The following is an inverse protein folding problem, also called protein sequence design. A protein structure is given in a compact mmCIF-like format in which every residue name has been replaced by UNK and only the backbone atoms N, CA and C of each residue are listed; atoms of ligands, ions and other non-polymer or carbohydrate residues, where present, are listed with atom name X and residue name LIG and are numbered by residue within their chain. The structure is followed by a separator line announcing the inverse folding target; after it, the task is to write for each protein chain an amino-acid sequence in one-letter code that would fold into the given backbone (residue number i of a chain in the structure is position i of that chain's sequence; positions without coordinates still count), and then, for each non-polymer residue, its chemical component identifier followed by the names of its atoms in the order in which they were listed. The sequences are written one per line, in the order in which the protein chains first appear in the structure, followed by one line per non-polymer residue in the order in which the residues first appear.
data_IF_339483044119
#
_entry.id   IF_339483044119
#
_cell.length_a   1.000
_cell.length_b   1.000
_cell.length_c   1.000
_cell.angle_alpha   90.00
_cell.angle_beta   90.00
_cell.angle_gamma   90.00
#
_symmetry.space_group_name_H-M   'P 1'
#
loop_
_entity.id
_entity.type
_entity.pdbx_description
1 polymer ?
#
# COMPACT_ATOMS: atom_id res chain seq x y z
N UNK A 1 -25.96 -19.04 -33.63
CA UNK A 1 -24.73 -18.02 -32.39
C UNK A 1 -23.41 -18.24 -33.18
N UNK A 2 -23.14 -17.44 -33.82
CA UNK A 2 -21.50 -17.80 -33.51
C UNK A 2 -20.72 -17.20 -32.74
N UNK A 3 -19.64 -18.04 -32.25
CA UNK A 3 -19.12 -17.57 -31.13
C UNK A 3 -17.91 -16.82 -31.40
N UNK A 4 -17.54 -15.43 -31.27
CA UNK A 4 -16.07 -14.73 -31.92
C UNK A 4 -15.16 -14.68 -30.32
N UNK A 5 -14.08 -15.09 -30.87
CA UNK A 5 -12.76 -14.90 -30.16
C UNK A 5 -12.57 -13.46 -30.02
N UNK A 6 -12.46 -12.86 -29.31
CA UNK A 6 -12.24 -11.33 -28.94
C UNK A 6 -10.86 -11.26 -28.15
N UNK A 7 -9.43 -11.62 -28.85
CA UNK A 7 -8.37 -11.35 -28.07
C UNK A 7 -8.16 -9.89 -27.71
N UNK A 8 -8.16 -8.99 -26.26
CA UNK A 8 -7.55 -7.81 -26.03
C UNK A 8 -6.11 -7.55 -27.19
N UNK A 9 -6.20 -6.50 -27.70
CA UNK A 9 -4.79 -5.72 -27.69
C UNK A 9 -3.88 -5.50 -26.53
N UNK A 10 -2.74 -6.35 -26.43
CA UNK A 10 -1.98 -6.15 -25.43
C UNK A 10 -1.45 -4.71 -24.54
N UNK A 11 -1.06 -4.18 -25.86
CA UNK A 11 -0.34 -2.97 -26.16
C UNK A 11 -1.67 -1.89 -25.20
N UNK A 12 -2.61 -1.54 -25.84
CA UNK A 12 -3.40 -1.08 -25.15
C UNK A 12 -4.19 -0.93 -24.21
N UNK A 13 -4.51 -2.24 -23.56
CA UNK A 13 -4.75 -3.09 -22.69
C UNK A 13 -3.64 -2.60 -21.33
N UNK A 14 -2.93 -3.01 -22.05
CA UNK A 14 -1.35 -2.59 -20.61
C UNK A 14 -1.28 -1.11 -20.23
N UNK A 15 -1.24 -0.18 -21.23
CA UNK A 15 -0.86 0.80 -20.63
C UNK A 15 -2.65 1.19 -20.74
N UNK A 16 -3.53 1.26 -20.71
CA UNK A 16 -4.88 1.54 -19.91
C UNK A 16 -5.30 1.42 -18.67
N UNK A 17 -4.29 0.26 -18.28
CA UNK A 17 -4.69 -0.29 -17.10
C UNK A 17 -3.60 0.56 -15.83
N UNK A 18 -2.66 1.27 -16.31
CA UNK A 18 -1.88 2.21 -15.55
C UNK A 18 -2.70 3.55 -15.08
N UNK A 19 -4.19 3.71 -15.67
CA UNK A 19 -4.88 5.05 -15.86
C UNK A 19 -5.63 4.34 -14.29
N UNK A 20 -5.94 3.85 -13.54
CA UNK A 20 -6.27 3.09 -12.72
C UNK A 20 -6.81 4.16 -11.39
N UNK A 21 -6.69 5.50 -11.50
CA UNK A 21 -6.23 6.18 -10.25
C UNK A 21 -5.36 6.14 -9.08
N UNK A 22 -4.17 5.28 -8.79
CA UNK A 22 -3.14 5.07 -8.56
C UNK A 22 -2.01 6.51 -8.55
N UNK A 23 -1.81 6.99 -7.11
CA UNK A 23 -0.79 7.61 -6.93
C UNK A 23 0.66 6.36 -6.12
N UNK A 24 1.51 7.20 -6.52
CA UNK A 24 2.88 6.09 -5.95
C UNK A 24 2.40 6.18 -4.20
N UNK A 25 1.97 6.72 -3.46
CA UNK A 25 1.74 6.40 -2.39
C UNK A 25 0.96 5.27 -2.05
N UNK A 26 -0.30 5.63 -2.36
CA UNK A 26 -0.99 4.10 -2.80
C UNK A 26 -0.51 2.77 -3.35
N UNK A 27 -0.02 3.25 -4.76
CA UNK A 27 0.38 2.42 -5.37
C UNK A 27 1.68 1.14 -4.52
N UNK A 28 2.59 2.06 -3.35
CA UNK A 28 3.26 1.68 -2.06
C UNK A 28 2.56 1.02 -1.34
N UNK A 29 1.55 1.25 -1.23
CA UNK A 29 0.99 1.10 0.27
C UNK A 29 0.50 -0.49 -0.48
N UNK A 30 0.09 -0.80 -1.60
CA UNK A 30 -0.71 -2.32 -2.16
C UNK A 30 0.73 -3.17 -2.21
N UNK A 31 1.94 -2.34 -2.33
CA UNK A 31 2.99 -3.33 -2.62
C UNK A 31 3.32 -4.01 -1.08
N UNK A 32 3.23 -3.15 0.32
CA UNK A 32 3.25 -3.19 1.34
C UNK A 32 2.38 -4.51 2.05
N UNK A 33 1.13 -4.27 1.39
CA UNK A 33 0.00 -5.47 1.52
C UNK A 33 0.53 -7.06 1.05
N UNK A 34 1.15 -6.51 0.28
CA UNK A 34 1.63 -8.14 -0.45
C UNK A 34 2.72 -8.31 0.91
N UNK A 35 3.39 -8.37 1.01
CA UNK A 35 4.52 -8.37 2.05
C UNK A 35 3.84 -8.96 3.67
N UNK A 36 2.70 -7.76 3.76
CA UNK A 36 2.31 -8.07 4.59
C UNK A 36 1.22 -9.48 4.90
N UNK A 37 0.62 -9.57 3.72
CA UNK A 37 0.58 -11.14 3.87
C UNK A 37 1.02 -12.22 3.45
N UNK A 38 2.82 -11.71 2.88
CA UNK A 38 3.27 -13.17 2.84
C UNK A 38 3.95 -13.04 4.76
N UNK A 39 3.59 -12.51 5.51
CA UNK A 39 4.08 -12.53 6.79
C UNK A 39 5.35 -12.30 7.13
N UNK A 40 5.70 -11.19 6.48
CA UNK A 40 6.73 -10.54 6.60
C UNK A 40 6.64 -9.52 7.97
N UNK A 41 7.96 -9.58 8.74
CA UNK A 41 7.99 -8.62 9.96
C UNK A 41 9.04 -7.23 9.88
N UNK A 42 9.35 -7.50 8.43
CA UNK A 42 10.00 -5.82 8.57
C UNK A 42 9.71 -5.99 6.52
N UNK A 43 9.99 -4.63 6.15
CA UNK A 43 9.43 -4.28 5.21
C UNK A 43 10.46 -2.85 4.70
N UNK A 44 11.69 -2.94 3.63
CA UNK A 44 12.00 -1.80 3.46
C UNK A 44 11.34 -1.07 2.14
N UNK A 45 11.82 0.22 2.23
CA UNK A 45 11.29 0.74 0.95
C UNK A 45 12.44 1.70 1.03
N UNK A 46 13.36 1.71 -0.39
CA UNK A 46 14.50 2.31 -0.64
C UNK A 46 14.12 3.05 -1.81
N UNK A 47 14.43 4.47 -2.29
CA UNK A 47 14.32 5.39 -3.23
C UNK A 47 15.09 5.49 -3.51
N UNK A 48 15.93 5.29 -4.72
CA UNK A 48 17.50 5.72 -5.69
C UNK A 48 16.88 6.75 -6.50
N UNK A 49 17.97 7.68 -6.50
CA UNK A 49 18.24 8.86 -7.73
C UNK A 49 19.81 8.51 -8.43
N UNK A 50 19.77 8.55 -9.61
CA UNK A 50 21.10 8.29 -9.99
C UNK A 50 21.60 9.73 -10.89
N UNK A 51 22.68 9.35 -10.98
CA UNK A 51 23.43 10.92 -11.43
C UNK A 51 22.71 11.10 -12.64
N UNK A 52 22.32 10.27 -13.24
CA UNK A 52 21.94 10.12 -14.78
C UNK A 52 20.57 10.78 -14.91
N UNK A 53 19.70 10.81 -13.49
CA UNK A 53 18.56 10.97 -13.89
C UNK A 53 17.27 9.91 -13.46
N UNK A 54 17.61 8.63 -13.78
CA UNK A 54 17.13 7.32 -13.44
C UNK A 54 16.71 7.21 -11.72
N UNK A 55 15.15 6.63 -12.01
CA UNK A 55 14.82 6.70 -11.02
C UNK A 55 14.23 5.09 -10.51
N UNK A 56 15.10 4.65 -9.61
CA UNK A 56 14.63 3.17 -8.85
C UNK A 56 13.69 3.51 -7.73
N UNK A 57 12.99 2.17 -7.48
CA UNK A 57 12.64 1.82 -5.98
C UNK A 57 12.64 0.66 -5.53
N UNK A 58 12.81 0.64 -5.00
CA UNK A 58 12.80 -0.79 -4.35
C UNK A 58 11.56 -1.33 -2.89
N UNK A 59 11.31 -2.22 -3.01
CA UNK A 59 10.48 -2.87 -2.23
C UNK A 59 11.11 -4.42 -1.65
N UNK A 60 11.93 -4.38 -0.60
CA UNK A 60 12.14 -5.37 -0.13
C UNK A 60 11.10 -5.96 1.23
N UNK A 61 11.02 -7.20 1.47
CA UNK A 61 10.51 -7.76 2.28
C UNK A 61 10.91 -9.43 2.97
N UNK A 62 11.28 -9.46 4.04
CA UNK A 62 11.71 -10.44 4.78
C UNK A 62 10.47 -12.29 4.87
N UNK A 63 9.12 -11.59 4.19
CA UNK A 63 8.61 -12.74 3.90
C UNK A 63 8.88 -13.91 3.77
N UNK A 64 7.64 -15.16 3.88
CA UNK A 64 7.89 -16.74 3.09
C UNK A 64 8.68 -16.54 1.73
N UNK A 65 8.77 -15.58 0.93
CA UNK A 65 9.23 -15.93 -0.25
C UNK A 65 8.49 -16.37 -1.49
N UNK A 66 8.71 -16.50 -2.74
CA UNK A 66 7.92 -17.35 -3.74
C UNK A 66 8.88 -18.30 -4.45
N UNK A 67 8.56 -19.68 -4.77
CA UNK A 67 8.93 -20.21 -5.20
C UNK A 67 8.99 -20.07 -6.59
N UNK A 68 9.99 -20.61 -7.72
CA UNK A 68 9.47 -20.19 -9.15
C UNK A 68 7.95 -20.15 -10.23
N UNK A 69 7.31 -21.04 -9.68
CA UNK A 69 5.67 -21.66 -10.21
C UNK A 69 4.64 -20.42 -9.25
N UNK A 70 5.04 -20.08 -7.89
CA UNK A 70 4.19 -19.17 -7.51
C UNK A 70 4.43 -17.68 -7.94
N UNK A 71 5.80 -17.92 -8.00
CA UNK A 71 6.19 -16.01 -8.77
C UNK A 71 5.63 -16.01 -9.61
N UNK A 72 5.69 -16.83 -10.37
CA UNK A 72 4.56 -16.47 -12.07
C UNK A 72 3.26 -16.59 -11.95
N UNK A 73 2.45 -17.44 -10.52
CA UNK A 73 1.43 -17.02 -10.88
C UNK A 73 0.81 -15.70 -10.19
N UNK A 74 1.93 -15.35 -9.14
CA UNK A 74 1.85 -13.56 -8.70
C UNK A 74 2.00 -12.85 -9.73
N UNK A 75 2.81 -12.74 -10.73
CA UNK A 75 2.78 -11.82 -11.58
C UNK A 75 1.77 -12.47 -13.13
N UNK A 76 1.37 -13.23 -13.14
CA UNK A 76 0.54 -13.63 -13.84
C UNK A 76 -1.20 -12.18 -13.94
N UNK A 77 -1.38 -11.48 -15.00
CA UNK A 77 -2.36 -10.65 -15.22
C UNK A 77 -3.87 -11.65 -15.57
N UNK A 78 -4.78 -11.58 -14.92
CA UNK A 78 -5.40 -12.67 -14.51
C UNK A 78 -5.42 -13.91 -14.47
N UNK A 79 -4.69 -13.97 -12.91
CA UNK A 79 -4.02 -15.08 -12.39
C UNK A 79 -5.54 -15.46 -11.29
N UNK A 80 -5.91 -16.65 -11.05
CA UNK A 80 -6.87 -16.97 -10.04
C UNK A 80 -6.58 -16.02 -8.91
N UNK A 81 -8.08 -16.22 -8.58
CA UNK A 81 -8.37 -15.39 -6.79
C UNK A 81 -7.45 -16.07 -5.50
N UNK A 82 -6.58 -15.33 -5.06
CA UNK A 82 -5.90 -16.13 -4.15
C UNK A 82 -7.58 -17.01 -3.05
N UNK A 83 -7.12 -18.41 -2.66
CA UNK A 83 -8.07 -18.94 -1.75
C UNK A 83 -8.25 -18.44 -0.31
N UNK A 84 -6.90 -17.27 -0.24
CA UNK A 84 -7.32 -17.14 1.18
C UNK A 84 -7.98 -15.30 1.41
N UNK A 85 -8.70 -15.28 1.44
CA UNK A 85 -9.77 -14.22 1.62
C UNK A 85 -9.39 -12.91 2.45
N UNK A 86 -8.80 -13.56 3.69
CA UNK A 86 -8.45 -12.57 4.38
C UNK A 86 -6.98 -11.54 4.48
N UNK A 87 -6.59 -12.23 3.25
CA UNK A 87 -4.90 -10.70 2.23
C UNK A 87 -5.99 -9.69 1.83
N UNK A 88 -4.87 -8.64 2.49
CA UNK A 88 -5.26 -7.57 2.16
C UNK A 88 -5.45 -7.37 0.53
N UNK A 89 -4.97 -7.97 -0.51
CA UNK A 89 -5.11 -8.19 -1.74
C UNK A 89 -6.01 -8.60 -2.30
N UNK A 90 -7.32 -8.72 -2.08
CA UNK A 90 -8.30 -9.53 -2.65
C UNK A 90 -8.39 -9.86 -4.24
N UNK A 91 -7.74 -9.06 -5.33
CA UNK A 91 -7.70 -9.40 -6.75
C UNK A 91 -6.71 -9.71 -7.47
N UNK A 92 -5.42 -9.71 -6.92
CA UNK A 92 -4.44 -10.09 -7.17
C UNK A 92 -3.98 -9.30 -8.58
N UNK A 93 -4.44 -8.48 -8.45
CA UNK A 93 -3.93 -7.38 -9.88
C UNK A 93 -3.02 -6.48 -9.11
N UNK A 94 -3.06 -6.16 -7.37
CA UNK A 94 -2.66 -4.83 -6.89
C UNK A 94 -1.33 -4.63 -7.12
N UNK A 95 -0.41 -5.66 -6.68
CA UNK A 95 1.42 -5.50 -7.34
C UNK A 95 1.28 -5.04 -8.73
N UNK A 96 0.96 -5.70 -9.62
CA UNK A 96 0.68 -5.30 -11.32
C UNK A 96 0.04 -4.02 -11.66
N UNK A 97 -0.89 -3.90 -11.64
CA UNK A 97 -1.67 -2.27 -11.70
C UNK A 97 -1.20 -1.08 -10.65
N UNK A 98 -0.54 -1.32 -9.32
CA UNK A 98 0.34 -0.85 -8.26
C UNK A 98 1.55 -0.18 -9.41
N UNK A 99 2.34 -1.11 -9.60
CA UNK A 99 3.83 -0.74 -10.30
C UNK A 99 3.63 -0.45 -11.48
N UNK A 100 3.03 -0.83 -12.34
CA UNK A 100 2.52 -0.26 -13.78
C UNK A 100 1.89 1.25 -13.71
N UNK A 101 0.83 1.77 -13.05
CA UNK A 101 0.84 2.74 -12.80
C UNK A 101 2.03 3.78 -12.58
N UNK A 102 3.04 3.48 -11.90
CA UNK A 102 4.78 4.50 -11.75
C UNK A 102 5.35 4.16 -12.31
N UNK A 103 5.23 3.09 -13.24
CA UNK A 103 7.44 2.62 -13.91
C UNK A 103 6.20 2.17 -15.06
N UNK A 104 7.12 2.08 -16.49
CA UNK A 104 7.08 1.16 -17.18
C UNK A 104 7.64 -0.07 -17.57
N UNK A 105 8.48 0.04 -16.37
CA UNK A 105 9.42 -1.56 -16.20
C UNK A 105 9.34 -1.93 -14.59
N UNK A 106 8.41 -3.44 -14.59
CA UNK A 106 8.92 -3.46 -12.33
C UNK A 106 9.23 -4.73 -12.73
N UNK A 107 9.80 -5.23 -11.76
CA UNK A 107 10.62 -6.63 -11.72
C UNK A 107 10.24 -7.19 -10.14
N UNK A 108 10.06 -8.37 -10.23
CA UNK A 108 9.80 -9.46 -8.87
C UNK A 108 10.85 -10.18 -9.03
N UNK A 109 11.76 -10.40 -7.57
CA UNK A 109 12.51 -11.22 -7.67
C UNK A 109 12.60 -11.89 -6.29
N UNK A 110 12.56 -13.17 -5.94
CA UNK A 110 12.27 -14.00 -4.88
C UNK A 110 12.85 -15.12 -4.79
N UNK A 111 12.46 -15.41 -3.50
CA UNK A 111 13.49 -17.00 -2.88
C UNK A 111 12.54 -17.12 -1.63
N UNK A 112 12.10 -18.25 -1.47
CA UNK A 112 11.11 -19.07 -0.52
C UNK A 112 12.03 -20.07 0.39
N UNK A 113 13.18 -20.95 -0.36
CA UNK A 113 14.35 -21.58 0.52
C UNK A 113 15.75 -20.58 0.31
N UNK A 114 15.45 -20.91 1.37
CA UNK A 114 17.43 -20.40 1.55
C UNK A 114 18.36 -20.95 0.57
N UNK A 115 18.06 -22.19 0.50
CA UNK A 115 18.99 -22.99 -0.52
C UNK A 115 18.95 -22.96 -2.01
N UNK A 116 17.64 -22.36 -2.35
CA UNK A 116 16.90 -22.46 -3.91
C UNK A 116 18.05 -21.02 -4.36
N UNK A 117 18.32 -20.87 -5.55
CA UNK A 117 18.53 -19.47 -6.01
C UNK A 117 17.04 -18.56 -6.37
N UNK A 118 17.73 -17.26 -6.62
CA UNK A 118 16.32 -16.51 -6.82
C UNK A 118 16.27 -16.68 -8.24
N UNK A 119 14.62 -16.09 -8.43
CA UNK A 119 14.06 -16.20 -9.36
C UNK A 119 13.55 -14.96 -9.84
N UNK A 120 14.14 -13.86 -10.70
CA UNK A 120 13.62 -12.81 -11.26
C UNK A 120 12.37 -13.22 -12.83
N UNK A 121 11.34 -12.64 -12.39
CA UNK A 121 10.19 -11.88 -13.82
C UNK A 121 10.05 -10.61 -13.63
N UNK A 122 10.07 -10.19 -14.97
CA UNK A 122 9.87 -8.82 -15.27
C UNK A 122 8.38 -8.46 -16.27
N UNK A 123 8.20 -7.15 -16.06
CA UNK A 123 6.96 -6.93 -16.97
C UNK A 123 7.67 -5.40 -17.27
N UNK A 124 8.13 -5.33 -18.66
CA UNK A 124 8.38 -4.21 -19.67
C UNK A 124 7.52 -3.70 -20.62
N UNK A 125 6.78 -2.50 -19.99
CA UNK A 125 5.55 -2.28 -21.28
C UNK A 125 5.50 -1.95 -22.63
N UNK A 126 7.47 -1.23 -22.49
CA UNK A 126 7.55 -0.95 -23.62
C UNK A 126 7.88 -2.32 -24.58
N UNK A 127 8.32 -2.84 -23.90
CA UNK A 127 8.33 -4.37 -24.96
C UNK A 127 7.12 -5.15 -25.05
N UNK A 128 6.09 -4.88 -24.31
CA UNK A 128 4.63 -5.37 -24.58
C UNK A 128 4.33 -4.75 -26.00
N UNK A 129 4.15 -3.13 -25.62
CA UNK A 129 3.78 -2.55 -26.90
C UNK A 129 4.44 -2.39 -28.49
N UNK A 130 5.88 -3.23 -28.19
CA UNK A 130 6.73 -3.47 -29.37
C UNK A 130 6.64 -4.60 -30.13
N UNK A 131 5.81 -5.77 -28.90
CA UNK A 131 5.64 -7.36 -29.40
C UNK A 131 4.49 -7.41 -29.74
N UNK A 132 3.51 -6.77 -29.24
CA UNK A 132 1.73 -6.40 -29.04
C UNK A 132 1.31 -8.00 -28.31
N UNK A 133 2.25 -8.62 -27.55
CA UNK A 133 2.00 -9.36 -26.85
C UNK A 133 2.23 -9.53 -25.43
N UNK A 134 1.13 -10.83 -24.70
CA UNK A 134 1.28 -10.61 -23.22
C UNK A 134 2.51 -11.43 -23.00
N UNK A 135 3.96 -10.90 -22.67
CA UNK A 135 5.11 -11.22 -22.77
C UNK A 135 5.58 -10.77 -21.00
N UNK A 136 5.47 -11.55 -20.38
CA UNK A 136 6.42 -11.42 -19.15
C UNK A 136 7.80 -12.03 -19.59
N UNK A 137 9.22 -11.24 -19.16
CA UNK A 137 10.09 -11.49 -19.15
C UNK A 137 11.12 -12.78 -18.01
N UNK A 138 11.27 -13.19 -18.55
CA UNK A 138 12.44 -14.29 -17.52
C UNK A 138 13.71 -14.06 -17.19
N UNK A 139 14.40 -12.88 -16.44
CA UNK A 139 15.64 -12.26 -16.70
C UNK A 139 16.52 -13.11 -15.51
N UNK A 140 17.96 -12.81 -15.72
CA UNK A 140 18.64 -13.53 -14.82
C UNK A 140 18.93 -11.93 -13.39
N UNK A 141 19.18 -12.45 -12.24
CA UNK A 141 19.40 -11.39 -11.61
C UNK A 141 21.38 -11.03 -11.76
N UNK A 142 21.04 -9.49 -11.77
CA UNK A 142 22.32 -9.49 -11.61
C UNK A 142 23.02 -9.13 -10.16
N UNK A 143 24.07 -8.79 -9.90
CA UNK A 143 24.67 -8.68 -8.93
C UNK A 143 24.28 -7.66 -8.26
N UNK A 144 23.82 -6.30 -8.39
CA UNK A 144 23.56 -5.67 -7.66
C UNK A 144 22.03 -5.35 -7.20
N UNK A 145 21.39 -6.41 -8.18
CA UNK A 145 19.92 -7.24 -7.48
C UNK A 145 19.51 -7.96 -6.19
N UNK A 146 21.15 -9.05 -6.41
CA UNK A 146 21.56 -9.87 -5.38
C UNK A 146 21.76 -9.12 -4.06
N UNK A 147 22.65 -8.16 -4.11
CA UNK A 147 23.09 -7.33 -2.88
C UNK A 147 22.18 -6.84 -2.71
N UNK A 148 20.89 -5.92 -3.56
CA UNK A 148 19.68 -5.67 -2.99
C UNK A 148 19.10 -6.32 -2.06
N UNK A 149 18.84 -7.61 -2.59
CA UNK A 149 18.04 -8.77 -2.32
C UNK A 149 18.63 -9.32 -0.62
N UNK A 150 19.53 -9.34 -0.63
CA UNK A 150 20.27 -9.48 0.51
C UNK A 150 20.44 -8.61 1.60
N UNK A 151 20.30 -7.16 1.41
CA UNK A 151 20.38 -6.12 1.90
C UNK A 151 18.97 -5.82 2.89
N UNK A 152 17.68 -5.77 1.87
CA UNK A 152 16.56 -5.93 2.16
C UNK A 152 15.63 -6.93 2.25
N UNK A 153 15.69 -8.19 1.89
CA UNK A 153 15.49 -9.39 2.27
C UNK A 153 15.41 -10.44 3.01
N UNK A 154 16.70 -10.03 3.74
CA UNK A 154 17.72 -11.54 4.32
C UNK A 154 17.78 -12.83 3.60
N UNK A 155 17.30 -13.63 4.44
CA UNK A 155 17.26 -15.25 3.41
C UNK A 155 16.38 -15.50 2.57
N UNK A 156 15.26 -15.46 2.83
CA UNK A 156 13.86 -15.55 1.92
C UNK A 156 13.15 -14.13 1.96
N UNK A 157 12.05 -14.20 0.94
CA UNK A 157 11.14 -13.13 0.74
C UNK A 157 11.36 -12.75 -0.34
N UNK A 158 10.86 -11.22 -0.75
CA UNK A 158 10.43 -10.84 -1.83
C UNK A 158 11.01 -9.39 -2.07
N UNK A 159 11.82 -9.21 -2.98
CA UNK A 159 12.29 -7.78 -3.90
C UNK A 159 11.30 -7.74 -5.42
N UNK A 160 10.44 -5.98 -4.67
CA UNK A 160 9.81 -5.68 -6.19
C UNK A 160 10.80 -4.39 -6.23
N UNK A 161 10.90 -4.18 -7.77
CA UNK A 161 12.07 -3.04 -8.42
C UNK A 161 11.27 -2.41 -9.29
N UNK A 162 11.22 -1.18 -9.33
CA UNK A 162 10.44 -0.20 -10.19
C UNK A 162 11.55 0.39 -10.75
N UNK A 163 11.48 0.35 -12.26
CA UNK A 163 11.91 0.95 -13.02
C UNK A 163 11.81 1.76 -13.97
N UNK A 164 12.53 2.47 -15.08
CA UNK A 164 11.79 3.49 -15.75
C UNK A 164 10.62 4.41 -15.06
N UNK A 165 10.55 4.88 -14.07
CA UNK A 165 9.55 5.26 -13.29
C UNK A 165 9.08 6.45 -14.14
N UNK A 166 8.04 6.70 -14.78
CA UNK A 166 8.00 8.05 -15.62
C UNK A 166 6.93 8.77 -14.87
N UNK A 167 6.36 8.30 -14.09
CA UNK A 167 5.34 8.79 -12.99
C UNK A 167 5.25 9.01 -11.53
N UNK A 168 6.69 8.87 -11.24
CA UNK A 168 6.89 8.91 -9.97
C UNK A 168 6.93 10.39 -9.28
N UNK A 169 7.81 11.79 -10.03
CA UNK A 169 7.46 12.29 -9.58
C UNK A 169 6.38 13.61 -10.75
N UNK A 170 5.49 14.33 -10.06
CA UNK A 170 4.51 15.37 -11.05
C UNK A 170 4.98 16.24 -11.88
N UNK A 171 6.15 16.61 -11.84
CA UNK A 171 6.95 17.42 -12.71
C UNK A 171 8.43 17.09 -13.49
N UNK A 172 8.99 16.97 -14.40
CA UNK A 172 10.21 17.19 -15.18
C UNK A 172 11.40 18.31 -14.65
N UNK A 173 12.65 17.58 -13.91
CA UNK A 173 13.64 17.90 -13.54
C UNK A 173 14.60 18.03 -14.21
N UNK A 174 15.88 18.62 -14.12
CA UNK A 174 17.31 18.38 -14.28
C UNK A 174 17.69 17.40 -14.05
N UNK A 175 18.34 16.32 -15.32
CA UNK A 175 18.38 14.73 -14.52
C UNK A 175 19.29 15.06 -13.37
N UNK A 176 19.63 14.42 -12.66
CA UNK A 176 20.50 14.49 -10.87
C UNK A 176 20.43 15.40 -10.20
N UNK A 177 19.47 16.38 -10.78
CA UNK A 177 19.88 17.72 -10.32
C UNK A 177 19.44 18.20 -9.29
N UNK A 178 20.19 18.95 -7.85
CA UNK A 178 19.58 19.68 -6.75
C UNK A 178 17.97 19.97 -6.64
N UNK A 179 17.27 20.07 -7.53
CA UNK A 179 16.17 19.84 -7.63
C UNK A 179 14.98 18.93 -7.51
N UNK A 180 15.39 18.26 -8.57
CA UNK A 180 15.39 16.49 -8.45
C UNK A 180 15.77 15.58 -7.08
N UNK A 181 16.81 15.85 -6.35
CA UNK A 181 17.31 15.23 -5.16
C UNK A 181 16.57 15.79 -4.66
N UNK A 182 15.82 17.21 -4.21
CA UNK A 182 15.05 17.93 -3.24
C UNK A 182 13.36 17.39 -3.35
N UNK A 183 13.15 16.84 -5.04
CA UNK A 183 11.60 16.21 -4.82
C UNK A 183 11.61 14.96 -4.72
N UNK A 184 12.64 14.32 -4.76
CA UNK A 184 12.62 12.69 -4.24
C UNK A 184 12.79 12.54 -2.35
N UNK A 185 13.34 13.36 -2.19
CA UNK A 185 13.67 13.63 -0.97
C UNK A 185 12.36 13.50 -0.24
N UNK A 186 11.12 14.92 -0.64
CA UNK A 186 9.93 15.20 -0.02
C UNK A 186 8.83 14.16 -0.74
N UNK A 187 9.14 12.92 -1.65
CA UNK A 187 8.44 11.75 -1.99
C UNK A 187 8.35 11.00 -1.13
N UNK A 188 9.61 10.71 -0.77
CA UNK A 188 9.92 9.65 0.67
C UNK A 188 9.86 10.40 2.02
N UNK A 189 9.64 11.52 2.12
CA UNK A 189 9.35 12.06 3.43
C UNK A 189 7.82 12.15 3.81
N UNK A 190 6.89 12.28 2.11
CA UNK A 190 5.20 12.04 2.00
C UNK A 190 5.02 10.97 2.07
N UNK A 191 6.03 9.57 1.33
CA UNK A 191 5.59 8.38 1.50
C UNK A 191 5.56 8.27 2.94
N UNK A 192 6.33 8.57 3.73
CA UNK A 192 6.64 7.59 5.55
C UNK A 192 5.26 8.15 5.91
N UNK A 193 5.19 9.71 5.74
CA UNK A 193 3.78 9.66 6.73
C UNK A 193 2.69 9.32 6.36
N UNK A 194 2.61 9.00 4.62
CA UNK A 194 1.27 8.19 4.45
C UNK A 194 1.21 6.80 5.34
N UNK A 195 2.25 6.05 4.87
CA UNK A 195 2.84 5.00 5.66
C UNK A 195 2.26 4.81 7.25
N UNK A 196 2.87 5.94 8.10
CA UNK A 196 2.55 6.04 9.40
C UNK A 196 1.44 5.93 9.84
N UNK A 197 0.28 6.75 8.62
CA UNK A 197 -1.21 6.42 9.45
C UNK A 197 -1.49 5.17 8.93
N UNK A 198 -1.19 4.65 7.58
CA UNK A 198 -1.76 3.00 6.82
C UNK A 198 -1.72 2.11 7.80
N UNK A 199 -0.37 2.02 8.30
CA UNK A 199 0.22 0.99 8.96
C UNK A 199 0.18 1.19 10.56
N UNK A 200 -0.02 2.64 10.74
CA UNK A 200 -0.13 2.66 12.32
C UNK A 200 -0.49 1.02 13.80
N UNK A 201 -1.85 0.49 12.90
CA UNK A 201 -1.65 -0.57 13.99
C UNK A 201 -0.52 -1.81 14.01
N UNK A 202 0.19 -1.90 12.75
CA UNK A 202 1.01 -2.55 12.42
C UNK A 202 2.32 -2.37 13.09
N UNK A 203 2.66 -1.21 13.29
CA UNK A 203 3.77 -0.38 13.73
C UNK A 203 3.88 0.09 14.87
N UNK A 204 2.47 0.37 15.19
CA UNK A 204 2.48 0.80 16.72
C UNK A 204 2.74 -0.57 18.05
N UNK A 205 3.51 -0.72 18.58
CA UNK A 205 4.00 -2.00 19.44
C UNK A 205 3.05 -2.27 20.66
N UNK A 206 2.03 -0.75 20.88
CA UNK A 206 1.10 -0.76 21.87
C UNK A 206 -0.02 -1.25 21.47
N UNK A 207 -0.20 -1.18 19.88
CA UNK A 207 -1.33 -1.68 19.65
C UNK A 207 -1.76 -2.99 19.38
N UNK A 208 -2.27 -4.43 20.10
CA UNK A 208 -2.33 -5.52 20.10
C UNK A 208 -3.58 -6.29 18.73
N UNK A 209 -4.53 -5.06 18.45
CA UNK A 209 -5.21 -5.85 17.26
C UNK A 209 -4.59 -6.39 16.39
N UNK A 210 -2.97 -5.71 15.78
CA UNK A 210 -2.39 -6.63 14.64
C UNK A 210 -1.57 -6.79 15.38
N UNK A 211 -0.66 -7.93 13.87
CA UNK A 211 0.82 -8.15 14.25
C UNK A 211 1.75 -7.10 14.33
N UNK A 212 3.08 -7.44 15.08
CA UNK A 212 3.99 -6.17 15.00
C UNK A 212 4.74 -6.41 13.48
N UNK A 213 4.68 -5.20 12.81
CA UNK A 213 5.60 -5.05 11.66
C UNK A 213 6.72 -3.70 11.92
N UNK A 214 8.19 -4.34 11.05
CA UNK A 214 8.25 -2.85 10.67
C UNK A 214 9.22 -2.95 9.52
N UNK A 215 8.50 -1.21 9.60
CA UNK A 215 8.68 -0.29 7.64
C UNK A 215 9.69 0.82 7.89
N UNK A 216 10.45 0.38 6.93
CA UNK A 216 11.63 1.62 6.78
C UNK A 216 11.33 2.53 5.32
N UNK A 217 11.57 3.72 5.09
CA UNK A 217 11.77 4.34 4.15
C UNK A 217 13.04 4.72 4.05
N UNK A 218 14.15 4.82 2.74
CA UNK A 218 15.47 5.22 2.71
C UNK A 218 16.12 5.18 4.40
N UNK A 219 16.09 3.58 4.87
CA UNK A 219 16.49 3.34 5.82
C UNK A 219 15.88 3.98 7.79
N UNK A 220 15.31 5.16 7.51
CA UNK A 220 14.56 5.20 8.43
C UNK A 220 13.33 4.68 8.55
N UNK A 221 12.71 4.70 9.79
CA UNK A 221 12.02 3.61 10.46
C UNK A 221 10.69 4.44 10.22
N UNK A 222 9.28 4.11 9.59
CA UNK A 222 8.15 5.11 9.35
C UNK A 222 7.58 4.77 11.28
N UNK A 223 7.70 5.78 11.57
CA UNK A 223 7.12 6.02 13.01
C UNK A 223 5.12 6.16 12.86
N UNK A 224 4.62 4.90 13.56
CA UNK A 224 3.16 5.27 13.75
C UNK A 224 2.39 6.01 14.31
N UNK A 225 1.21 6.60 13.60
CA UNK A 225 0.96 8.12 13.60
C UNK A 225 -0.83 7.64 13.62
N UNK A 226 -0.97 6.99 15.28
CA UNK A 226 -2.56 6.91 15.17
C UNK A 226 -3.42 8.51 15.58
N UNK A 227 -4.34 8.34 14.39
CA UNK A 227 -5.29 9.61 14.26
C UNK A 227 -6.16 9.72 15.29
N UNK A 228 -6.42 9.26 16.33
CA UNK A 228 -7.55 9.39 17.04
C UNK A 228 -7.04 9.74 18.56
N UNK A 229 -5.47 9.80 18.50
CA UNK A 229 -4.90 10.28 19.92
C UNK A 229 -5.23 10.02 21.52
N UNK A 230 -5.37 8.62 21.14
CA UNK A 230 -6.67 7.73 22.95
C UNK A 230 -5.66 8.18 24.06
N UNK A 231 -4.57 8.74 24.07
CA UNK A 231 -4.19 9.05 25.25
C UNK A 231 -4.59 10.63 25.95
N UNK A 232 -5.41 11.59 25.19
CA UNK A 232 -5.88 12.69 25.24
C UNK A 232 -7.43 12.86 25.10
N UNK A 233 -7.32 11.96 24.16
CA UNK A 233 -9.09 12.12 23.64
C UNK A 233 -10.25 11.22 24.19
N UNK A 234 -11.58 11.74 24.24
CA UNK A 234 -12.44 11.30 24.75
C UNK A 234 -13.46 10.37 23.78
N UNK A 235 -13.36 9.18 24.01
CA UNK A 235 -14.05 7.90 23.23
C UNK A 235 -15.70 8.30 24.17
N UNK A 236 -16.86 8.49 22.64
CA UNK A 236 -18.32 9.32 23.16
C UNK A 236 -19.07 8.29 22.90
N UNK A 237 -18.62 7.09 21.71
CA UNK A 237 -19.72 6.09 21.71
C UNK A 237 -19.86 5.24 23.15
N UNK A 238 -20.94 4.48 23.82
CA UNK A 238 -21.06 3.73 24.11
C UNK A 238 -20.85 2.60 24.31
N UNK A 239 -19.92 1.49 24.70
CA UNK A 239 -19.61 0.24 24.45
C UNK A 239 -20.44 -0.76 23.58
N UNK A 240 -21.70 -0.54 24.02
CA UNK A 240 -23.15 -1.62 23.94
C UNK A 240 -23.31 -0.90 21.94
N UNK A 241 -22.99 0.61 21.65
CA UNK A 241 -22.80 0.76 20.36
C UNK A 241 -21.81 0.43 19.35
N UNK A 242 -20.76 0.24 19.84
CA UNK A 242 -19.37 0.08 19.10
C UNK A 242 -19.64 -1.31 17.76
N UNK A 243 -20.41 -1.96 18.46
CA UNK A 243 -20.89 -3.09 17.37
C UNK A 243 -21.92 -3.45 16.68
N UNK A 244 -21.72 -3.19 15.74
CA UNK A 244 -22.47 -3.11 14.22
C UNK A 244 -22.72 -4.77 13.59
N UNK A 245 -24.26 -5.33 14.05
CA UNK A 245 -24.42 -6.57 13.08
C UNK A 245 -24.60 -6.44 12.23
N UNK A 246 -24.06 -6.63 10.71
CA UNK A 246 -24.50 -6.55 9.43
C UNK A 246 -25.10 -8.36 8.79
N UNK A 247 -25.81 -8.40 8.43
CA UNK A 247 -27.01 -9.36 7.65
C UNK A 247 -25.88 -9.42 6.17
N UNK A 248 -25.20 -10.67 5.76
CA UNK A 248 -24.67 -10.96 4.25
C UNK A 248 -26.06 -11.71 3.81
N UNK A 249 -25.56 -11.52 2.12
CA UNK A 249 -26.60 -12.19 1.60
C UNK A 249 -27.15 -13.59 1.83
N UNK A 250 -26.07 -14.74 2.32
CA UNK A 250 -26.10 -16.08 2.35
C UNK A 250 -26.95 -16.27 4.08
N UNK A 251 -27.88 -14.76 4.61
CA UNK A 251 -28.22 -15.27 6.08
C UNK A 251 -27.60 -15.22 7.06
N UNK A 252 -26.09 -14.97 7.32
CA UNK A 252 -25.25 -14.79 7.65
C UNK A 252 -25.29 -13.44 8.56
N UNK A 253 -24.60 -13.53 10.13
CA UNK A 253 -24.21 -11.72 10.52
C UNK A 253 -22.98 -11.90 10.42
N UNK A 254 -22.20 -10.85 10.37
CA UNK A 254 -20.84 -10.41 10.56
C UNK A 254 -20.99 -9.15 11.41
N UNK A 255 -19.36 -9.17 11.90
CA UNK A 255 -19.39 -7.49 12.87
C UNK A 255 -18.71 -6.69 12.01
N UNK A 256 -18.87 -4.97 12.68
CA UNK A 256 -18.07 -4.41 12.18
C UNK A 256 -18.35 -3.31 13.48
N UNK A 257 -16.92 -2.39 13.64
CA UNK A 257 -16.79 -1.88 14.51
C UNK A 257 -16.87 -0.63 14.59
N UNK A 258 -17.35 0.42 15.39
CA UNK A 258 -17.33 1.73 15.17
C UNK A 258 -16.80 2.47 16.54
N UNK A 259 -16.15 3.41 16.72
CA UNK A 259 -16.00 4.39 17.62
C UNK A 259 -15.92 5.27 17.13
N UNK A 260 -15.96 6.42 18.17
CA UNK A 260 -16.28 8.06 18.15
C UNK A 260 -15.31 8.83 18.78
N UNK A 261 -14.48 9.55 18.47
CA UNK A 261 -13.29 10.26 19.46
C UNK A 261 -13.49 11.15 19.09
N UNK A 262 -13.23 12.60 20.10
CA UNK A 262 -13.27 14.09 19.97
C UNK A 262 -11.87 13.95 20.89
N UNK A 263 -11.16 14.69 19.70
CA UNK A 263 -9.79 15.00 20.05
C UNK A 263 -9.98 16.34 21.15
N UNK A 264 -8.68 16.44 21.82
CA UNK A 264 -8.73 18.18 23.05
C UNK A 264 -8.45 19.00 22.05
N UNK A 265 -9.32 19.89 22.63
CA UNK A 265 -9.19 21.35 22.09
C UNK A 265 -8.35 22.15 21.92
N UNK A 266 -7.83 22.76 20.89
CA UNK A 266 -6.07 23.41 20.53
C UNK A 266 -5.69 24.09 22.28
N UNK A 267 -6.51 24.76 22.63
CA UNK A 267 -6.20 25.71 23.90
C UNK A 267 -5.56 24.81 24.75
N UNK A 268 -6.05 23.45 24.99
CA UNK A 268 -5.55 22.48 25.85
C UNK A 268 -4.38 21.12 26.10
N UNK A 269 -3.78 21.82 24.57
CA UNK A 269 -2.76 21.24 24.28
C UNK A 269 -1.23 21.90 24.25
N UNK A 270 -0.15 21.69 24.04
CA UNK A 270 1.04 22.54 23.54
C UNK A 270 1.17 22.33 21.62
N UNK A 271 1.71 23.04 21.23
CA UNK A 271 1.82 23.17 19.86
C UNK A 271 2.44 22.15 19.28
N UNK A 272 3.23 21.20 19.81
CA UNK A 272 3.94 20.31 19.86
C UNK A 272 2.89 18.84 19.79
N UNK A 273 1.97 18.69 20.56
CA UNK A 273 0.86 17.89 20.91
C UNK A 273 0.50 17.98 19.72
N UNK A 274 -0.05 19.52 19.33
CA UNK A 274 -1.08 19.43 18.21
C UNK A 274 -0.89 19.10 16.79
N UNK A 275 0.93 19.39 16.55
CA UNK A 275 1.60 19.10 15.35
C UNK A 275 1.72 17.67 15.22
N UNK A 276 2.51 16.92 16.15
CA UNK A 276 3.02 15.77 16.02
C UNK A 276 1.68 14.68 16.37
N UNK A 277 0.72 14.64 17.60
CA UNK A 277 -0.28 13.72 17.46
C UNK A 277 -1.54 14.15 17.29
N UNK A 278 -2.27 15.39 17.56
CA UNK A 278 -3.45 15.80 17.20
C UNK A 278 -3.92 15.97 15.45
N UNK A 279 -2.67 16.69 14.74
CA UNK A 279 -2.88 16.94 13.63
C UNK A 279 -4.16 17.50 13.14
N UNK A 280 -4.98 18.38 14.04
CA UNK A 280 -6.02 19.26 13.61
C UNK A 280 -6.17 19.88 12.47
N UNK A 281 -7.17 19.62 11.64
CA UNK A 281 -7.59 20.37 10.58
C UNK A 281 -9.06 19.76 10.06
N UNK A 282 -9.38 20.58 8.57
CA UNK A 282 -10.41 20.27 8.31
C UNK A 282 -10.68 19.24 7.26
N UNK A 283 -9.47 18.19 7.16
CA UNK A 283 -9.31 17.18 6.39
C UNK A 283 -9.35 16.45 7.55
N UNK A 284 -8.80 16.34 8.43
CA UNK A 284 -8.16 15.22 9.14
C UNK A 284 -10.07 15.04 10.04
N UNK A 285 -10.72 15.29 9.83
CA UNK A 285 -12.26 15.04 10.46
C UNK A 285 -12.97 13.58 9.52
N UNK A 286 -13.79 13.28 10.75
CA UNK A 286 -14.60 12.26 10.01
C UNK A 286 -14.25 10.77 9.76
N UNK A 287 -14.78 10.43 9.23
CA UNK A 287 -14.37 9.05 9.11
C UNK A 287 -12.78 7.75 8.68
N UNK A 288 -12.36 7.31 9.56
CA UNK A 288 -11.03 6.34 9.65
C UNK A 288 -11.73 4.58 9.07
N UNK A 289 -11.60 4.77 7.59
CA UNK A 289 -12.45 3.02 8.02
C UNK A 289 -10.86 2.32 7.66
N UNK A 290 -10.95 1.05 8.26
CA UNK A 290 -10.04 0.05 8.42
C UNK A 290 -10.95 -1.22 7.65
N UNK A 291 -9.77 -1.91 6.71
CA UNK A 291 -10.06 -3.60 6.67
C UNK A 291 -8.84 -4.17 6.76
N UNK A 292 -9.39 -5.28 7.72
CA UNK A 292 -8.41 -6.05 8.33
C UNK A 292 -7.37 -5.31 8.72
N UNK A 293 -7.65 -4.48 9.71
CA UNK A 293 -6.33 -3.34 10.40
C UNK A 293 -5.98 -2.42 9.49
N UNK A 294 -5.45 -2.79 8.26
CA UNK A 294 -5.31 -1.50 7.31
C UNK A 294 -6.33 -0.63 6.89
N UNK A 295 -5.76 0.97 6.77
CA UNK A 295 -6.42 1.97 6.78
C UNK A 295 -6.44 2.41 5.36
N UNK A 296 -8.04 1.92 4.73
CA UNK A 296 -8.42 2.30 3.88
C UNK A 296 -8.71 4.00 3.14
N UNK A 297 -9.38 4.98 3.76
CA UNK A 297 -10.04 6.12 4.18
C UNK A 297 -9.36 6.76 5.42
N UNK A 298 -9.03 7.75 4.81
CA UNK A 298 -8.59 9.00 5.51
C UNK A 298 -9.30 9.85 6.31
N UNK A 299 -10.09 10.43 6.95
CA UNK A 299 -10.85 11.34 7.07
C UNK A 299 -11.77 11.51 6.08
N UNK A 300 -12.54 12.86 6.44
CA UNK A 300 -13.84 13.00 5.41
C UNK A 300 -15.14 12.31 5.79
N UNK A 301 -16.20 12.59 5.32
CA UNK A 301 -17.54 12.59 5.90
C UNK A 301 -18.21 11.57 4.62
N UNK A 302 -17.80 10.88 3.86
CA UNK A 302 -18.18 9.36 2.75
C UNK A 302 -19.50 10.01 2.56
N UNK A 303 -20.32 11.10 1.90
CA UNK A 303 -21.55 11.74 1.94
C UNK A 303 -22.11 11.80 2.80
N UNK A 304 -21.89 10.91 4.27
CA UNK A 304 -23.38 10.62 4.96
C UNK A 304 -23.33 11.98 6.17
N UNK A 305 -22.25 13.00 6.19
CA UNK A 305 -22.72 14.53 6.52
C UNK A 305 -22.34 15.39 5.66
N UNK A 306 -22.48 16.57 5.64
CA UNK A 306 -22.15 17.69 4.91
C UNK A 306 -20.56 17.76 4.61
N UNK A 307 -20.06 18.92 4.23
CA UNK A 307 -18.73 19.33 3.88
C UNK A 307 -18.40 19.12 5.19
N UNK A 308 -16.70 19.12 4.98
CA UNK A 308 -15.61 19.25 6.82
C UNK A 308 -16.34 20.84 7.12
N UNK A 309 -16.30 20.90 8.30
CA UNK A 309 -16.55 22.51 8.83
C UNK A 309 -15.79 22.37 10.07
N UNK A 310 -15.20 23.54 10.38
CA UNK A 310 -14.68 23.65 11.63
C UNK A 310 -14.90 23.43 13.00
N UNK A 311 -16.35 23.38 13.10
CA UNK A 311 -16.89 23.31 14.48
C UNK A 311 -17.02 21.82 15.09
N UNK A 312 -16.64 20.73 13.55
CA UNK A 312 -16.98 19.07 13.98
C UNK A 312 -15.22 18.93 13.56
N UNK A 313 -14.40 19.47 13.36
CA UNK A 313 -12.57 19.09 13.31
C UNK A 313 -11.77 18.16 14.27
N UNK A 314 -12.60 18.44 15.62
CA UNK A 314 -12.10 17.39 16.33
C UNK A 314 -12.33 15.85 16.64
N UNK A 315 -13.76 15.64 15.98
CA UNK A 315 -14.47 14.28 16.10
C UNK A 315 -13.47 13.46 14.72
N UNK A 316 -13.34 12.59 15.22
CA UNK A 316 -12.71 11.67 14.40
C UNK A 316 -13.71 9.77 14.60
N UNK A 317 -13.97 9.43 13.36
CA UNK A 317 -15.11 8.11 13.63
C UNK A 317 -13.99 7.02 13.18
N UNK A 318 -13.62 6.22 14.14
CA UNK A 318 -12.96 4.32 13.64
C UNK A 318 -14.14 3.84 12.90
N UNK A 319 -13.97 3.00 12.15
CA UNK A 319 -14.82 2.32 11.48
C UNK A 319 -14.07 1.10 10.67
N UNK A 320 -14.36 0.31 11.71
CA UNK A 320 -13.32 -1.38 11.38
C UNK A 320 -14.12 -2.60 10.86
N UNK A 321 -13.66 -3.24 10.07
CA UNK A 321 -14.27 -4.09 9.43
C UNK A 321 -13.22 -5.48 8.76
N UNK A 322 -13.76 -6.54 8.80
CA UNK A 322 -12.89 -7.78 7.48
C UNK A 322 -13.72 -7.99 6.77
N UNK A 323 -12.71 -8.51 5.75
CA UNK A 323 -12.81 -9.19 4.53
C UNK A 323 -14.20 -9.73 4.15
N UNK A 324 -14.70 -10.44 5.21
CA UNK A 324 -16.55 -10.99 5.07
C UNK A 324 -17.87 -9.99 4.56
N UNK A 325 -17.31 -8.60 4.81
CA UNK A 325 -17.75 -7.38 4.36
C UNK A 325 -17.53 -6.88 3.46
N UNK A 326 -16.48 -6.95 2.48
CA UNK A 326 -16.23 -6.41 1.49
C UNK A 326 -17.53 -6.42 0.51
N UNK A 327 -17.81 -6.95 -0.19
CA UNK A 327 -19.36 -7.09 -0.85
C UNK A 327 -20.46 -6.54 -0.10
N UNK A 328 -20.61 -5.90 1.08
CA UNK A 328 -22.01 -5.00 1.57
C UNK A 328 -20.86 -3.80 1.35
N UNK A 329 -19.85 -3.26 1.61
CA UNK A 329 -19.10 -2.23 1.74
C UNK A 329 -18.76 -1.57 0.21
N UNK A 330 -18.99 -2.71 -0.82
CA UNK A 330 -18.24 -2.88 -1.81
C UNK A 330 -17.13 -2.26 -2.40
N UNK A 331 -16.36 -3.16 -1.84
CA UNK A 331 -14.45 -3.15 -1.05
C UNK A 331 -14.02 -3.47 -2.50
#
# INVERSE_FOLDING_TARGET
MEDLINNPDASRLIFGLRDTGYNVRTAAADIIDNSIAAKADCVKVEIVLHEDGRKLVYFGDNGTGMDSATLYQAMRYGAPVRENLESLGKFGLGLKTASSSVCLKFSTISKADPTEPLTKLSWDLDHVADRDEWEMLREDVTSDEEEMFEELCAETGTLVIWEKCDRILSKEYEAGGTKEQAAIKRLADTLSKHLSIVYHRFTDKMDKRERDIKIFVNSSPVVPWNPFYPERSEQVLPEIKQTLLVELPDGTEETANIRAWILPHRRDMTKDEEREYARISNRAQGFYVFREGRLIQDGGWLGVFGAPEPHTSLLRIEFDFGHKLDDAFRI
#
